data_IF_879440877459
#
_entry.id   IF_879440877459
#
_cell.length_a   1.000
_cell.length_b   1.000
_cell.length_c   1.000
_cell.angle_alpha   90.00
_cell.angle_beta   90.00
_cell.angle_gamma   90.00
#
_symmetry.space_group_name_H-M   'P 1'
#
loop_
_entity.id
_entity.type
_entity.pdbx_description
1 polymer ?
#
# COMPACT_ATOMS: atom_id res chain seq x y z
N UNK A 1 13.43 9.63 -8.77
CA UNK A 1 12.02 9.20 -9.22
C UNK A 1 11.25 9.13 -7.63
N UNK A 2 10.07 9.26 -8.22
CA UNK A 2 8.99 9.39 -7.41
C UNK A 2 8.51 8.80 -7.11
N UNK A 3 8.58 7.31 -6.18
CA UNK A 3 7.96 5.62 -5.87
C UNK A 3 6.68 6.40 -4.81
N UNK A 4 5.93 5.44 -5.60
CA UNK A 4 4.44 5.03 -4.98
C UNK A 4 3.92 4.19 -4.74
N UNK A 5 3.04 4.20 -3.22
CA UNK A 5 1.94 2.96 -2.88
C UNK A 5 1.01 3.62 -3.10
N UNK A 6 0.53 2.59 -4.03
CA UNK A 6 -0.73 2.49 -4.36
C UNK A 6 -1.37 1.54 -4.73
N UNK A 7 -2.72 0.74 -5.17
CA UNK A 7 -3.68 0.37 -4.91
C UNK A 7 -3.74 -0.06 -6.29
N UNK A 8 -3.53 -1.44 -6.80
CA UNK A 8 -3.85 -2.01 -7.94
C UNK A 8 -5.39 -2.79 -8.50
N UNK A 9 -6.03 -2.49 -8.64
CA UNK A 9 -7.36 -3.05 -8.63
C UNK A 9 -7.19 -4.62 -9.51
N UNK A 10 -7.20 -5.49 -9.21
CA UNK A 10 -7.74 -7.43 -9.55
C UNK A 10 -9.07 -7.66 -9.11
N UNK A 11 -8.80 -8.94 -9.82
CA UNK A 11 -10.52 -9.39 -9.47
C UNK A 11 -11.52 -9.42 -10.38
N UNK A 12 -12.83 -9.94 -10.61
CA UNK A 12 -13.54 -9.47 -11.37
C UNK A 12 -14.69 -8.11 -11.11
N UNK A 13 -15.40 -8.29 -12.23
CA UNK A 13 -16.67 -6.90 -11.70
C UNK A 13 -17.37 -6.63 -10.73
N UNK A 14 -17.69 -8.02 -10.18
CA UNK A 14 -18.78 -8.12 -9.26
C UNK A 14 -17.74 -8.37 -8.22
N UNK A 15 -16.80 -8.63 -7.62
CA UNK A 15 -15.63 -9.40 -6.48
C UNK A 15 -14.26 -8.57 -6.94
N UNK A 16 -14.17 -6.92 -6.59
CA UNK A 16 -12.79 -6.25 -6.57
C UNK A 16 -12.71 -6.49 -5.39
N UNK A 17 -11.08 -6.33 -6.14
CA UNK A 17 -10.06 -6.87 -4.27
C UNK A 17 -8.37 -5.59 -5.61
N UNK A 18 -8.18 -5.65 -4.18
CA UNK A 18 -6.90 -4.96 -4.56
C UNK A 18 -5.55 -4.82 -3.98
N UNK A 19 -4.67 -4.83 -4.00
CA UNK A 19 -3.20 -5.69 -4.12
C UNK A 19 -2.55 -3.98 -3.99
N UNK A 20 -2.33 -4.18 -2.47
CA UNK A 20 -0.85 -2.56 -2.30
C UNK A 20 0.19 -2.76 -3.01
N UNK A 21 1.00 -2.18 -4.38
CA UNK A 21 2.11 -1.92 -4.74
C UNK A 21 2.85 -0.56 -4.75
N UNK A 22 4.11 -1.37 -4.76
CA UNK A 22 4.97 0.00 -4.89
C UNK A 22 5.38 0.06 -6.27
N UNK A 23 5.40 1.29 -7.15
CA UNK A 23 5.11 1.35 -8.37
C UNK A 23 6.02 2.85 -8.53
N UNK A 24 6.63 3.34 -9.41
CA UNK A 24 6.95 4.70 -10.09
C UNK A 24 5.84 5.57 -10.35
N UNK A 25 5.90 6.68 -9.78
CA UNK A 25 4.91 7.74 -9.55
C UNK A 25 4.43 8.05 -11.31
N UNK A 26 5.20 7.63 -12.38
CA UNK A 26 5.21 8.10 -13.62
C UNK A 26 4.42 6.90 -14.60
N UNK A 27 4.29 5.54 -13.82
CA UNK A 27 3.65 4.29 -14.36
C UNK A 27 2.02 4.82 -13.98
N UNK A 28 1.88 4.14 -15.52
CA UNK A 28 -0.16 3.76 -15.24
C UNK A 28 -0.63 2.98 -13.93
N UNK A 29 -1.65 3.17 -13.36
CA UNK A 29 -2.33 2.77 -12.33
C UNK A 29 -2.37 1.24 -12.33
N UNK A 30 -2.58 0.51 -13.84
CA UNK A 30 -2.70 -0.59 -14.51
C UNK A 30 -1.45 -1.35 -14.79
N UNK A 31 -0.26 -0.55 -14.84
CA UNK A 31 0.95 -0.69 -15.73
C UNK A 31 1.97 -1.83 -14.54
N UNK A 32 3.10 -1.97 -15.14
CA UNK A 32 3.77 -2.04 -13.68
C UNK A 32 4.08 -1.61 -12.49
N UNK A 33 4.69 -2.61 -11.72
CA UNK A 33 5.03 -2.43 -10.33
C UNK A 33 6.13 -2.70 -9.79
N UNK A 34 6.51 -2.18 -9.18
CA UNK A 34 8.21 -2.78 -8.67
C UNK A 34 8.41 -3.97 -7.50
N UNK A 35 7.26 -4.41 -6.23
CA UNK A 35 6.86 -4.63 -5.57
C UNK A 35 5.24 -4.67 -5.13
N UNK A 36 4.90 -5.97 -4.78
CA UNK A 36 3.96 -6.11 -4.00
C UNK A 36 3.96 -6.20 -2.79
N UNK A 37 3.14 -5.68 -1.98
CA UNK A 37 3.14 -5.57 -0.41
C UNK A 37 2.30 -5.61 0.45
N UNK A 38 0.93 -5.93 -0.11
CA UNK A 38 -0.53 -6.61 0.63
C UNK A 38 -1.31 -6.69 -0.82
N UNK A 39 -2.23 -6.82 0.04
CA UNK A 39 -3.58 -6.82 -0.28
C UNK A 39 -4.95 -6.33 0.53
N UNK A 40 -5.94 -6.03 -0.45
CA UNK A 40 -6.93 -4.99 0.54
C UNK A 40 -8.53 -5.44 -0.16
N UNK A 41 -9.42 -5.81 -0.02
CA UNK A 41 -10.80 -6.39 0.05
C UNK A 41 -11.53 -5.24 0.62
N UNK A 42 -12.17 -4.43 -0.27
CA UNK A 42 -13.01 -3.21 0.10
C UNK A 42 -14.61 -4.34 0.96
N UNK A 43 -15.15 -5.08 0.34
CA UNK A 43 -16.29 -5.76 1.09
C UNK A 43 -15.93 -6.32 2.47
N UNK A 44 -14.63 -6.74 2.56
CA UNK A 44 -14.38 -7.28 3.74
C UNK A 44 -13.78 -6.17 4.87
N UNK A 45 -13.33 -5.49 4.64
CA UNK A 45 -12.61 -4.49 5.27
C UNK A 45 -11.24 -4.18 5.69
N UNK A 46 -10.85 -3.66 6.27
CA UNK A 46 -9.41 -3.43 7.03
C UNK A 46 -8.84 -5.09 7.61
N UNK A 47 -10.04 -5.73 8.46
CA UNK A 47 -9.79 -7.47 8.80
C UNK A 47 -8.98 -8.17 8.58
N UNK A 48 -9.65 -8.15 7.35
CA UNK A 48 -8.88 -8.98 5.82
C UNK A 48 -7.97 -8.56 4.79
N UNK A 49 -7.58 -7.40 5.54
CA UNK A 49 -6.19 -6.46 5.08
C UNK A 49 -5.13 -7.02 5.21
N UNK A 50 -4.24 -7.72 4.48
CA UNK A 50 -3.47 -8.09 4.76
C UNK A 50 -1.92 -7.57 4.83
N UNK A 51 -0.97 -7.17 5.17
CA UNK A 51 0.59 -6.12 4.58
C UNK A 51 1.52 -6.46 5.29
N UNK A 52 2.41 -6.49 4.17
CA UNK A 52 3.72 -7.00 4.88
C UNK A 52 4.31 -5.76 5.59
N UNK A 53 4.20 -5.71 7.02
CA UNK A 53 4.71 -4.55 7.42
C UNK A 53 6.55 -4.30 7.27
N UNK A 54 7.20 -5.22 7.35
CA UNK A 54 8.39 -4.99 6.86
C UNK A 54 8.75 -4.38 5.41
N UNK A 55 8.29 -4.71 4.61
CA UNK A 55 8.43 -3.77 2.93
C UNK A 55 8.01 -2.78 3.47
N UNK A 56 6.72 -2.61 3.64
CA UNK A 56 5.84 -1.46 4.12
C UNK A 56 6.71 -0.15 4.73
N UNK A 57 7.47 -0.54 5.32
CA UNK A 57 7.67 0.40 6.60
C UNK A 57 8.94 1.06 5.80
N UNK A 58 9.41 -0.67 5.41
CA UNK A 58 11.41 -0.20 4.50
C UNK A 58 10.96 0.71 3.04
N UNK A 59 9.90 0.51 2.31
CA UNK A 59 9.58 1.76 1.65
C UNK A 59 9.05 3.06 1.66
N UNK A 60 8.47 3.22 3.13
CA UNK A 60 8.37 4.26 3.32
C UNK A 60 9.57 5.00 4.22
N UNK A 61 10.09 4.43 4.57
CA UNK A 61 11.72 4.84 5.06
C UNK A 61 12.84 5.28 3.82
N UNK A 62 12.51 4.72 2.63
CA UNK A 62 13.06 5.28 1.48
C UNK A 62 12.36 6.34 0.92
N UNK A 63 11.46 6.55 1.31
CA UNK A 63 10.47 8.25 0.41
C UNK A 63 9.29 7.72 -0.33
N UNK A 64 9.30 6.58 -0.03
CA UNK A 64 7.97 6.48 -1.35
C UNK A 64 6.90 6.70 -0.53
N UNK A 65 6.22 7.57 -1.37
CA UNK A 65 4.62 8.24 -0.92
C UNK A 65 3.42 7.50 -1.27
N UNK A 66 2.86 7.01 -0.16
CA UNK A 66 1.27 6.18 -0.12
C UNK A 66 0.36 7.26 -0.68
N UNK A 67 -1.05 6.88 -1.59
CA UNK A 67 -1.73 7.65 -1.93
C UNK A 67 -2.71 7.46 -0.75
N UNK A 68 -3.78 8.66 -1.21
CA UNK A 68 -4.50 8.90 0.14
C UNK A 68 -5.30 7.72 0.74
N UNK A 69 -5.61 6.63 -0.04
CA UNK A 69 -6.70 5.69 0.41
C UNK A 69 -5.20 4.50 1.02
N UNK A 70 -4.29 4.38 0.67
CA UNK A 70 -3.25 3.78 1.49
C UNK A 70 -2.92 4.36 2.34
N UNK A 71 -2.45 5.15 2.64
CA UNK A 71 -2.07 6.28 3.98
C UNK A 71 -2.99 6.08 4.64
N UNK A 72 -4.88 5.88 4.56
CA UNK A 72 -5.87 5.71 5.61
C UNK A 72 -5.92 4.32 5.68
N UNK A 73 -5.18 3.41 4.95
CA UNK A 73 -5.29 1.93 4.85
C UNK A 73 -4.17 1.43 6.18
N UNK A 74 -3.41 2.03 6.38
CA UNK A 74 -1.90 1.93 6.63
C UNK A 74 -2.23 2.94 8.13
N UNK A 75 -2.88 3.62 8.56
CA UNK A 75 -3.57 4.31 9.61
C UNK A 75 -4.60 3.46 10.08
N UNK A 76 -5.34 2.72 9.75
CA UNK A 76 -6.45 1.45 10.59
C UNK A 76 -5.58 0.76 10.93
N UNK A 77 -4.22 0.33 10.03
CA UNK A 77 -3.92 -1.30 10.49
C UNK A 77 -2.87 -0.77 11.43
N UNK A 78 -2.24 0.56 11.96
CA UNK A 78 -1.42 0.54 12.95
C UNK A 78 -0.01 0.82 12.20
N UNK A 79 0.09 0.80 10.75
CA UNK A 79 1.69 0.71 10.05
C UNK A 79 1.90 1.90 10.16
N UNK A 80 1.13 3.14 10.26
CA UNK A 80 1.49 4.16 10.17
C UNK A 80 2.20 4.96 11.44
N UNK A 81 1.61 4.28 12.23
CA UNK A 81 2.71 4.40 13.52
C UNK A 81 3.52 4.13 13.95
N UNK A 82 4.10 2.91 13.20
CA UNK A 82 5.20 2.39 13.40
C UNK A 82 6.00 2.80 12.84
N UNK A 83 5.89 3.79 11.65
CA UNK A 83 6.85 4.30 10.72
C UNK A 83 7.33 5.65 11.46
N UNK A 84 6.02 6.31 11.94
CA UNK A 84 6.04 7.57 13.11
C UNK A 84 7.47 7.14 14.16
N UNK A 85 7.26 5.93 14.29
CA UNK A 85 8.51 5.44 15.66
C UNK A 85 9.30 5.37 15.29
N UNK A 86 9.88 4.47 14.06
CA UNK A 86 11.37 4.32 13.42
C UNK A 86 11.56 5.73 12.92
N UNK A 87 10.65 6.72 12.59
CA UNK A 87 11.27 7.93 12.56
C UNK A 87 12.30 8.52 13.49
N UNK A 88 11.50 8.49 14.44
CA UNK A 88 12.09 8.86 15.72
C UNK A 88 13.53 8.34 16.33
N UNK A 89 13.48 7.01 16.17
CA UNK A 89 14.69 6.49 16.44
C UNK A 89 15.83 6.43 15.48
#
# INVERSE_FOLDING_TARGET
MATKIRLKRMGSKKKPFYRLVVADSRAPRDGRFIEEIGYYDPLRGVENTKIDEEKALKWLANGAQPTDTVRSIFKRTGIWEKRHTQEQS
#
